data_IF_062956943806
#
_entry.id   IF_062956943806
#
_cell.length_a   1.000
_cell.length_b   1.000
_cell.length_c   1.000
_cell.angle_alpha   90.00
_cell.angle_beta   90.00
_cell.angle_gamma   90.00
#
_symmetry.space_group_name_H-M   'P 1'
#
loop_
_entity.id
_entity.type
_entity.pdbx_description
1 polymer ?
#
# COMPACT_ATOMS: atom_id res chain seq x y z
N UNK A 1 42.21 28.14 -6.05
CA UNK A 1 41.44 27.42 -4.84
C UNK A 1 39.73 28.24 -4.73
N UNK A 2 39.13 28.65 -5.87
CA UNK A 2 37.67 28.91 -5.91
C UNK A 2 37.20 28.20 -6.45
N UNK A 3 37.35 27.35 -7.19
CA UNK A 3 36.72 26.72 -8.55
C UNK A 3 36.35 25.93 -8.27
N UNK A 4 37.05 24.84 -7.14
CA UNK A 4 36.78 22.82 -7.01
C UNK A 4 35.27 23.53 -5.94
N UNK A 5 35.29 24.35 -5.00
CA UNK A 5 34.06 24.47 -4.27
C UNK A 5 33.14 24.83 -4.97
N UNK A 6 33.00 25.79 -6.30
CA UNK A 6 31.88 25.98 -6.98
C UNK A 6 31.62 24.60 -7.62
N UNK A 7 32.48 23.57 -7.97
CA UNK A 7 32.37 22.44 -8.16
C UNK A 7 31.32 21.55 -7.67
N UNK A 8 31.96 21.46 -6.37
CA UNK A 8 31.37 20.87 -4.74
C UNK A 8 30.03 21.02 -4.90
N UNK A 9 29.81 22.13 -4.85
CA UNK A 9 28.19 22.97 -4.99
C UNK A 9 27.14 22.77 -5.63
N UNK A 10 27.52 22.17 -6.79
CA UNK A 10 26.92 22.10 -8.27
C UNK A 10 26.60 20.59 -8.60
N UNK A 11 27.43 19.54 -8.11
CA UNK A 11 27.13 18.32 -7.76
C UNK A 11 26.17 18.01 -7.23
N UNK A 12 26.41 18.94 -5.15
CA UNK A 12 25.33 18.33 -4.53
C UNK A 12 24.05 18.87 -5.01
N UNK A 13 23.92 19.81 -5.89
CA UNK A 13 22.56 20.51 -5.80
C UNK A 13 21.91 19.15 -7.09
N UNK A 14 22.51 18.97 -7.79
CA UNK A 14 22.20 17.26 -9.02
C UNK A 14 21.88 16.30 -8.09
N UNK A 15 22.05 16.17 -7.16
CA UNK A 15 21.65 14.73 -6.46
C UNK A 15 20.36 14.39 -6.05
N UNK A 16 19.65 16.17 -5.74
CA UNK A 16 18.52 16.12 -5.39
C UNK A 16 17.20 15.81 -6.07
N UNK A 17 17.10 14.55 -6.42
CA UNK A 17 15.78 13.74 -7.26
C UNK A 17 14.52 14.18 -6.11
N UNK A 18 13.50 15.51 -6.14
CA UNK A 18 12.68 15.31 -5.92
C UNK A 18 11.57 14.47 -6.38
N UNK A 19 11.34 13.16 -6.41
CA UNK A 19 10.34 12.70 -7.05
C UNK A 19 9.04 13.34 -6.85
N UNK A 20 8.42 14.36 -7.92
CA UNK A 20 7.29 14.75 -8.21
C UNK A 20 6.17 14.18 -8.57
N UNK A 21 5.99 13.25 -7.65
CA UNK A 21 4.72 12.06 -7.92
C UNK A 21 3.69 12.76 -8.43
N UNK A 22 3.24 13.63 -9.57
CA UNK A 22 1.95 13.79 -10.11
C UNK A 22 0.87 12.90 -10.00
N UNK A 23 0.59 12.61 -8.95
CA UNK A 23 -0.37 11.59 -8.70
C UNK A 23 -2.33 11.97 -8.69
N UNK A 24 -2.70 11.37 -9.63
CA UNK A 24 -4.24 11.44 -9.34
C UNK A 24 -4.40 11.61 -8.05
N UNK A 25 -5.24 13.00 -7.86
CA UNK A 25 -5.34 12.91 -6.38
C UNK A 25 -6.59 12.13 -5.80
N UNK A 26 -6.91 11.00 -6.45
CA UNK A 26 -8.12 9.86 -6.05
C UNK A 26 -7.21 8.83 -5.82
N UNK A 27 -5.84 8.74 -6.63
CA UNK A 27 -5.51 7.39 -6.74
C UNK A 27 -4.42 7.30 -5.07
N UNK A 28 -4.24 5.32 -5.44
CA UNK A 28 -3.85 4.80 -3.88
C UNK A 28 -2.12 5.26 -4.31
N UNK A 29 -1.62 5.48 -2.98
CA UNK A 29 0.27 5.69 -2.73
C UNK A 29 0.65 4.61 -3.61
N UNK A 30 1.64 4.46 -4.07
CA UNK A 30 2.51 3.19 -4.50
C UNK A 30 3.36 2.59 -3.14
N UNK A 31 3.64 1.14 -3.19
CA UNK A 31 4.61 0.85 -2.27
C UNK A 31 5.68 1.37 -2.79
N UNK A 32 6.21 1.66 -0.78
CA UNK A 32 8.01 2.14 -1.59
C UNK A 32 9.08 1.27 -1.14
N UNK A 33 9.61 1.25 -2.04
CA UNK A 33 10.82 0.71 -2.24
C UNK A 33 11.43 0.39 -0.96
N UNK A 34 11.77 -1.12 -0.97
CA UNK A 34 12.41 -1.82 0.29
C UNK A 34 10.97 -1.71 1.57
N UNK A 35 10.15 -1.57 1.65
CA UNK A 35 8.75 -2.07 2.18
C UNK A 35 9.28 -3.42 2.70
N UNK A 36 9.37 -3.26 4.32
CA UNK A 36 9.30 -4.56 5.06
C UNK A 36 8.10 -5.63 4.54
N UNK A 37 8.40 -7.04 4.04
CA UNK A 37 7.45 -7.73 4.25
C UNK A 37 7.54 -9.23 4.73
N UNK A 38 6.92 -8.90 6.09
CA UNK A 38 7.18 -10.47 6.95
C UNK A 38 7.21 -11.55 6.86
N UNK A 39 8.04 -12.46 7.75
CA UNK A 39 8.22 -13.49 7.29
C UNK A 39 6.94 -14.36 7.76
N UNK A 40 6.86 -14.74 6.53
CA UNK A 40 5.45 -15.87 6.94
C UNK A 40 5.99 -17.12 7.20
N UNK A 41 5.19 -17.75 8.79
CA UNK A 41 5.56 -19.02 8.48
C UNK A 41 4.03 -20.12 8.36
N UNK A 42 4.70 -21.34 7.67
CA UNK A 42 4.15 -22.27 6.75
C UNK A 42 2.75 -22.72 8.03
N UNK A 43 1.60 -22.68 7.46
CA UNK A 43 0.89 -22.89 8.70
C UNK A 43 0.00 -22.27 9.53
N UNK A 44 0.29 -21.65 9.33
CA UNK A 44 -0.37 -20.25 10.19
C UNK A 44 -1.57 -19.61 9.12
N UNK A 45 -2.65 -19.52 9.06
CA UNK A 45 -3.61 -18.60 8.46
C UNK A 45 -3.74 -17.54 9.16
N UNK A 46 -3.37 -16.16 8.16
CA UNK A 46 -3.37 -14.94 8.14
C UNK A 46 -4.81 -14.08 8.01
N UNK A 47 -4.76 -12.81 8.58
CA UNK A 47 -5.84 -12.37 7.95
C UNK A 47 -5.89 -12.22 6.60
N UNK A 48 -5.15 -11.97 6.12
CA UNK A 48 -5.30 -12.00 4.54
C UNK A 48 -5.95 -13.02 3.77
N UNK A 49 -5.28 -14.23 4.16
CA UNK A 49 -6.03 -15.97 4.17
C UNK A 49 -7.25 -15.53 4.11
N UNK A 50 -7.81 -15.34 5.72
CA UNK A 50 -9.06 -15.16 5.69
C UNK A 50 -9.98 -14.37 4.84
N UNK A 51 -9.72 -12.66 4.71
CA UNK A 51 -10.19 -12.12 4.06
C UNK A 51 -10.27 -13.03 2.45
N UNK A 52 -8.93 -13.13 1.81
CA UNK A 52 -9.11 -13.85 0.27
C UNK A 52 -9.82 -15.04 0.25
N UNK A 53 -10.06 -15.48 1.53
CA UNK A 53 -11.23 -17.23 1.27
C UNK A 53 -12.74 -17.12 1.36
N UNK A 54 -12.92 -15.69 1.61
CA UNK A 54 -14.58 -15.28 1.61
C UNK A 54 -15.01 -14.33 0.05
N UNK A 55 -15.59 -15.16 -0.33
CA UNK A 55 -16.14 -14.83 -1.95
C UNK A 55 -16.77 -13.17 -1.75
N UNK A 56 -17.50 -12.84 -1.08
CA UNK A 56 -18.33 -11.49 -1.12
C UNK A 56 -17.14 -10.42 -0.09
N UNK A 57 -15.56 -10.29 0.17
CA UNK A 57 -15.03 -9.44 0.11
C UNK A 57 -13.91 -9.29 -1.44
N UNK A 58 -14.22 -9.78 -2.43
CA UNK A 58 -13.40 -10.09 -3.07
C UNK A 58 -12.92 -8.43 -3.70
N UNK A 59 -14.19 -7.65 -3.76
CA UNK A 59 -13.91 -6.09 -4.44
C UNK A 59 -13.00 -5.59 -3.03
N UNK A 60 -13.28 -6.05 -2.12
CA UNK A 60 -13.12 -5.11 -0.96
C UNK A 60 -11.12 -5.94 -0.77
N UNK A 61 -10.63 -7.02 -1.39
CA UNK A 61 -9.26 -7.50 -1.42
C UNK A 61 -8.31 -6.68 -2.86
N UNK A 62 -9.45 -6.43 -3.88
CA UNK A 62 -8.77 -5.70 -4.85
C UNK A 62 -8.15 -4.61 -4.70
N UNK A 63 -9.00 -3.86 -3.29
CA UNK A 63 -9.01 -2.32 -3.12
C UNK A 63 -7.46 -2.74 -1.94
N UNK A 64 -7.97 -3.65 -1.51
CA UNK A 64 -6.60 -3.69 -0.25
C UNK A 64 -5.40 -3.88 -0.80
N UNK A 65 -5.50 -4.55 -2.18
CA UNK A 65 -3.91 -4.71 -2.78
C UNK A 65 -3.37 -3.29 -3.76
N UNK A 66 -4.32 -2.38 -3.73
CA UNK A 66 -3.82 -1.24 -4.54
C UNK A 66 -3.48 -0.09 -3.13
N UNK A 67 -3.57 -0.80 -2.06
CA UNK A 67 -3.35 0.19 -0.86
C UNK A 67 -1.68 -0.08 -0.37
N UNK A 68 -0.74 0.62 -0.28
CA UNK A 68 0.20 0.21 0.53
C UNK A 68 0.24 -0.72 1.36
N UNK A 69 0.97 -1.05 1.92
CA UNK A 69 1.50 -1.94 3.35
C UNK A 69 0.22 -2.88 4.00
N UNK A 70 -1.12 -2.90 3.63
CA UNK A 70 -1.97 -3.40 3.80
C UNK A 70 -2.11 -5.10 3.90
N UNK A 71 -1.46 -5.53 2.49
CA UNK A 71 -0.80 -6.45 2.52
C UNK A 71 -0.18 -7.30 3.15
N UNK A 72 1.09 -6.62 3.53
CA UNK A 72 2.25 -6.97 4.49
C UNK A 72 1.48 -7.05 5.28
N UNK A 73 0.58 -6.02 6.27
CA UNK A 73 0.54 -6.09 7.76
C UNK A 73 -0.81 -7.15 7.44
N UNK A 74 -0.89 -7.24 6.98
CA UNK A 74 -2.87 -8.61 6.92
C UNK A 74 -2.04 -10.40 6.72
N UNK A 75 -0.56 -10.05 6.24
CA UNK A 75 -0.08 -11.10 5.98
C UNK A 75 1.04 -11.72 6.67
N UNK A 76 0.58 -10.79 8.14
CA UNK A 76 1.74 -11.82 9.38
C UNK A 76 0.82 -13.00 10.12
N UNK A 77 1.32 -13.32 11.16
CA UNK A 77 1.45 -14.03 12.14
C UNK A 77 0.24 -13.79 13.16
N UNK A 78 -1.01 -13.91 13.66
CA UNK A 78 -2.29 -12.85 14.31
C UNK A 78 -1.24 -13.03 15.48
N UNK A 79 -0.70 -12.06 15.69
CA UNK A 79 -0.02 -11.82 17.18
C UNK A 79 -0.30 -10.60 18.12
N UNK A 80 -1.51 -10.94 17.98
CA UNK A 80 -2.24 -9.43 18.44
C UNK A 80 -4.04 -9.29 18.08
N UNK A 81 -5.03 -9.31 19.02
CA UNK A 81 -6.36 -9.13 18.81
C UNK A 81 -6.66 -8.14 18.24
N UNK A 82 -7.50 -8.29 16.90
CA UNK A 82 -7.51 -7.28 15.91
C UNK A 82 -9.02 -7.32 15.37
N UNK A 83 -9.99 -6.55 15.10
CA UNK A 83 -10.95 -6.47 14.71
C UNK A 83 -11.04 -5.40 13.38
N UNK A 84 -11.58 -6.29 12.23
CA UNK A 84 -11.28 -5.85 10.73
C UNK A 84 -13.16 -5.49 10.43
N UNK A 85 -13.35 -4.44 10.47
CA UNK A 85 -14.68 -4.04 10.10
C UNK A 85 -14.42 -3.62 8.21
N UNK A 86 -14.66 -5.23 7.42
CA UNK A 86 -14.79 -4.85 6.26
C UNK A 86 -16.43 -4.46 5.60
N UNK A 87 -16.27 -4.10 4.30
CA UNK A 87 -17.76 -4.32 3.47
C UNK A 87 -17.67 -5.16 2.97
N UNK A 88 -19.02 -5.64 2.82
CA UNK A 88 -18.96 -7.00 1.72
C UNK A 88 -19.14 -5.94 -0.11
N UNK A 89 -19.10 -6.84 -0.97
CA UNK A 89 -18.97 -6.30 -2.12
C UNK A 89 -20.52 -5.68 -2.47
N UNK A 90 -21.63 -6.12 -2.13
CA UNK A 90 -23.34 -5.84 -1.87
C UNK A 90 -23.06 -4.15 -1.27
N UNK A 91 -22.87 -4.19 -0.20
CA UNK A 91 -22.15 -3.13 0.53
C UNK A 91 -21.80 -2.24 -0.69
N UNK A 92 -20.52 -2.56 -1.02
CA UNK A 92 -20.08 -1.49 -1.77
C UNK A 92 -20.76 -1.21 -3.15
N UNK A 93 -21.32 -2.22 -3.56
CA UNK A 93 -21.94 -1.92 -4.71
C UNK A 93 -23.63 -1.23 -4.63
N UNK A 94 -23.75 -1.29 -3.33
CA UNK A 94 -25.14 -0.53 -3.31
C UNK A 94 -24.99 1.09 -2.59
N UNK A 95 -23.64 1.22 -1.94
CA UNK A 95 -23.67 2.67 -1.40
C UNK A 95 -21.94 3.17 -1.74
N UNK A 96 -21.60 3.01 -2.38
CA UNK A 96 -20.09 3.59 -2.77
C UNK A 96 -19.88 3.57 -4.41
N UNK A 97 -20.93 3.35 -5.21
CA UNK A 97 -20.92 3.18 -7.14
C UNK A 97 -20.06 4.63 -7.38
N UNK A 98 -20.19 5.71 -7.05
CA UNK A 98 -19.85 7.20 -6.61
C UNK A 98 -18.37 6.88 -6.91
N UNK A 99 -17.87 6.41 -5.66
CA UNK A 99 -16.40 6.36 -5.68
C UNK A 99 -15.18 5.51 -6.17
N UNK A 100 -15.96 4.45 -7.02
CA UNK A 100 -14.97 3.58 -7.78
C UNK A 100 -15.19 3.11 -9.45
N UNK A 101 -15.90 3.53 -9.65
CA UNK A 101 -16.93 3.65 -10.49
C UNK A 101 -15.73 5.26 -11.77
N UNK A 102 -14.22 4.36 -12.22
CA UNK A 102 -13.36 5.39 -12.99
C UNK A 102 -12.89 4.37 -14.19
#
# INVERSE_FOLDING_TARGET
MKFSSILSILVLGAGSVVHVTDRNPLSYVPKPEGTYVPQRTPNITTLLDFVKSRSDLATFTKILNRSAGFLEAFDTPPAWDSTLFASSDTALVKHTKQYFNT
#
